data_IF_250303469007
#
_entry.id   IF_250303469007
#
_cell.length_a   1.000
_cell.length_b   1.000
_cell.length_c   1.000
_cell.angle_alpha   90.00
_cell.angle_beta   90.00
_cell.angle_gamma   90.00
#
_symmetry.space_group_name_H-M   'P 1'
#
loop_
_entity.id
_entity.type
_entity.pdbx_description
1 polymer ?
#
# COMPACT_ATOMS: atom_id res chain seq x y z
N UNK A 1 16.06 -1.10 27.12
CA UNK A 1 15.74 -2.71 26.58
C UNK A 1 14.85 -2.74 26.29
N UNK A 2 15.55 -3.27 25.05
CA UNK A 2 14.38 -3.26 23.39
C UNK A 2 14.15 -4.90 23.41
N UNK A 3 13.04 -5.23 23.31
CA UNK A 3 12.58 -6.86 23.36
C UNK A 3 12.53 -6.78 21.74
N UNK A 4 13.40 -8.27 21.89
CA UNK A 4 13.46 -8.91 19.87
C UNK A 4 11.85 -9.19 19.88
N UNK A 5 11.23 -9.04 19.07
CA UNK A 5 9.90 -8.93 18.45
C UNK A 5 9.67 -10.03 18.04
N UNK A 6 9.27 -11.68 18.52
CA UNK A 6 8.75 -12.49 18.21
C UNK A 6 7.88 -12.65 17.08
N UNK A 7 7.69 -14.16 16.70
CA UNK A 7 6.89 -14.14 15.09
C UNK A 7 5.39 -13.67 15.14
N UNK A 8 5.03 -13.44 15.53
CA UNK A 8 3.31 -13.38 15.38
C UNK A 8 2.62 -12.06 16.36
N UNK A 9 3.22 -10.44 16.35
CA UNK A 9 3.35 -9.43 16.57
C UNK A 9 2.07 -8.59 14.93
N UNK A 10 1.33 -7.94 15.58
CA UNK A 10 0.70 -7.55 14.18
C UNK A 10 1.77 -6.35 14.00
N UNK A 11 1.95 -6.05 12.66
CA UNK A 11 2.66 -5.89 12.38
C UNK A 11 1.57 -4.05 11.87
N UNK A 12 2.20 -2.94 12.22
CA UNK A 12 1.32 -2.08 11.95
C UNK A 12 1.79 -1.48 10.56
N UNK A 13 1.06 -1.28 9.85
CA UNK A 13 1.09 -0.66 8.06
C UNK A 13 0.60 0.95 8.27
N UNK A 14 0.86 1.54 7.23
CA UNK A 14 0.67 3.34 6.85
C UNK A 14 0.51 3.46 5.39
N UNK A 15 -0.79 3.30 5.53
CA UNK A 15 -1.32 4.17 3.89
C UNK A 15 -0.96 5.35 3.83
N UNK A 16 -0.58 6.06 2.93
CA UNK A 16 -0.64 7.58 2.24
C UNK A 16 -1.42 7.44 1.02
N UNK A 17 -2.04 8.57 1.12
CA UNK A 17 -3.16 9.05 -0.35
C UNK A 17 -2.88 10.13 -0.49
N UNK A 18 -2.89 10.63 -1.71
CA UNK A 18 -3.10 11.91 -2.40
C UNK A 18 -4.29 12.53 -1.89
N UNK A 19 -4.38 13.88 -2.33
CA UNK A 19 -5.95 14.75 -2.24
C UNK A 19 -7.22 14.04 -2.64
N UNK A 20 -6.97 13.44 -4.10
CA UNK A 20 -8.28 12.63 -4.31
C UNK A 20 -8.19 11.05 -3.65
N UNK A 21 -7.52 10.74 -2.46
CA UNK A 21 -7.81 9.55 -2.09
C UNK A 21 -6.70 8.35 -2.69
N UNK A 22 -6.37 8.69 -3.65
CA UNK A 22 -5.68 7.71 -4.37
C UNK A 22 -4.23 7.43 -3.47
N UNK A 23 -3.94 5.91 -2.87
CA UNK A 23 -3.41 5.24 -2.13
C UNK A 23 -1.75 5.64 -3.29
N UNK A 24 -0.72 6.33 -2.46
CA UNK A 24 0.80 6.09 -2.89
C UNK A 24 1.57 5.94 -2.38
N UNK A 25 1.55 5.93 -1.09
CA UNK A 25 2.72 4.38 -0.58
C UNK A 25 2.36 3.76 0.67
N UNK A 26 2.78 2.68 0.82
CA UNK A 26 2.67 1.74 1.87
C UNK A 26 4.22 1.81 2.73
N UNK A 27 3.80 2.10 4.18
CA UNK A 27 5.15 1.76 4.55
C UNK A 27 5.04 1.15 6.36
N UNK A 28 5.77 0.36 6.87
CA UNK A 28 5.95 -0.28 8.14
C UNK A 28 5.71 0.69 8.78
N UNK A 29 5.79 0.39 10.55
CA UNK A 29 6.15 1.15 11.50
C UNK A 29 7.69 1.81 11.71
N UNK A 30 8.44 1.81 11.19
CA UNK A 30 9.70 2.48 10.89
C UNK A 30 9.37 3.27 9.62
N UNK A 31 8.51 3.63 9.14
CA UNK A 31 8.72 4.35 7.54
C UNK A 31 9.38 3.79 6.92
N UNK A 32 9.69 2.75 6.54
CA UNK A 32 10.67 1.70 5.37
C UNK A 32 9.14 1.68 4.42
N UNK A 33 9.41 2.31 3.28
CA UNK A 33 8.84 1.75 1.96
C UNK A 33 8.71 0.16 1.45
N UNK A 34 6.92 -0.53 1.63
CA UNK A 34 6.66 -1.56 0.89
C UNK A 34 6.09 -1.66 -0.36
N UNK A 35 5.07 -0.69 -0.29
CA UNK A 35 5.01 -0.13 -1.94
C UNK A 35 4.62 0.91 -2.12
N UNK A 36 4.65 1.51 -3.53
CA UNK A 36 4.57 2.58 -3.85
C UNK A 36 4.08 2.76 -5.47
N UNK A 37 3.37 3.61 -5.96
CA UNK A 37 2.62 3.69 -6.98
C UNK A 37 2.05 5.54 -7.26
N UNK A 38 2.31 5.50 -8.68
CA UNK A 38 1.65 6.87 -8.73
C UNK A 38 0.69 6.72 -9.86
N UNK A 39 0.03 8.11 -9.64
CA UNK A 39 -1.51 8.09 -10.74
C UNK A 39 -1.37 9.26 -11.60
N UNK A 40 -1.79 9.36 -12.78
CA UNK A 40 -2.57 10.44 -13.28
C UNK A 40 -3.85 10.99 -12.41
N UNK A 41 -3.59 12.41 -12.94
CA UNK A 41 -4.82 13.02 -12.30
C UNK A 41 -6.11 12.08 -12.26
N UNK A 42 -6.54 11.51 -13.11
CA UNK A 42 -7.83 10.72 -13.18
C UNK A 42 -7.65 9.11 -12.50
N UNK A 43 -6.71 8.77 -11.42
CA UNK A 43 -6.23 7.25 -11.03
C UNK A 43 -5.94 6.56 -12.13
N UNK A 44 -5.75 7.19 -13.03
CA UNK A 44 -4.64 5.92 -14.23
C UNK A 44 -3.24 6.02 -13.84
N UNK A 45 -2.87 4.67 -13.74
CA UNK A 45 -1.91 4.14 -12.66
C UNK A 45 -0.43 5.20 -13.69
N UNK A 46 0.82 4.97 -13.44
CA UNK A 46 2.00 4.95 -14.08
C UNK A 46 2.79 4.30 -13.61
N UNK A 47 3.27 4.33 -12.50
CA UNK A 47 4.10 3.25 -12.18
C UNK A 47 3.53 2.48 -10.60
N UNK A 48 4.08 1.26 -10.42
CA UNK A 48 3.67 0.55 -9.01
C UNK A 48 4.92 -0.13 -8.68
N UNK A 49 5.28 -0.06 -8.06
CA UNK A 49 6.17 -0.97 -7.27
C UNK A 49 6.36 -1.32 -6.26
N UNK A 50 6.41 -2.89 -6.20
CA UNK A 50 6.78 -4.08 -4.66
C UNK A 50 8.06 -4.32 -4.40
N UNK A 51 8.49 -3.36 -3.09
CA UNK A 51 9.92 -3.47 -2.56
C UNK A 51 9.85 -4.60 -1.84
N UNK A 52 9.29 -5.13 -1.21
CA UNK A 52 8.55 -6.30 -0.17
C UNK A 52 7.31 -7.22 -1.15
N UNK A 53 7.29 -8.58 -1.16
CA UNK A 53 5.93 -9.22 -0.86
C UNK A 53 4.90 -8.79 -0.16
N UNK A 54 4.16 -7.85 -0.63
CA UNK A 54 2.87 -7.53 0.25
C UNK A 54 1.38 -7.41 -0.55
N UNK A 55 0.12 -7.43 -0.23
CA UNK A 55 -0.48 -7.35 -1.05
C UNK A 55 -1.70 -6.10 -0.43
N UNK A 56 -0.87 -5.46 -1.56
CA UNK A 56 -1.51 -3.85 -1.31
C UNK A 56 -3.16 -3.79 -1.99
N UNK A 57 -4.61 -4.05 -1.84
CA UNK A 57 -5.65 -4.22 -2.80
C UNK A 57 -6.16 -2.71 -2.55
N UNK A 58 -6.08 -1.93 -2.08
CA UNK A 58 -6.87 -0.39 -2.49
C UNK A 58 -6.02 0.16 -3.07
N UNK A 59 -7.61 0.88 -3.62
CA UNK A 59 -7.33 1.71 -5.19
C UNK A 59 -7.76 3.13 -5.11
N UNK A 60 -8.51 4.05 -6.02
CA UNK A 60 -9.41 4.87 -6.29
C UNK A 60 -10.47 4.59 -4.48
N UNK A 61 -10.70 5.96 -4.36
CA UNK A 61 -11.84 5.89 -3.19
C UNK A 61 -12.96 4.99 -3.64
N UNK A 62 -13.19 4.18 -2.80
CA UNK A 62 -14.20 3.20 -2.60
C UNK A 62 -13.79 1.67 -3.70
N UNK A 63 -12.51 1.67 -4.40
CA UNK A 63 -12.73 0.82 -5.30
C UNK A 63 -11.11 -0.44 -4.33
N UNK A 64 -11.44 -1.87 -4.49
CA UNK A 64 -10.65 -2.89 -4.30
C UNK A 64 -10.45 -3.55 -5.53
N UNK A 65 -8.75 -3.64 -5.34
CA UNK A 65 -8.93 -4.67 -6.83
C UNK A 65 -8.86 -6.02 -5.97
N UNK A 66 -9.68 -6.14 -6.86
CA UNK A 66 -10.07 -8.15 -6.86
C UNK A 66 -8.78 -8.26 -7.88
N UNK A 67 -7.80 -9.73 -7.29
CA UNK A 67 -7.49 -10.32 -8.49
C UNK A 67 -8.15 -11.50 -8.54
N UNK A 68 -8.83 -12.17 -8.82
CA UNK A 68 -9.33 -13.27 -9.41
C UNK A 68 -10.15 -12.54 -10.65
N UNK A 69 -10.55 -11.41 -10.85
CA UNK A 69 -11.00 -11.24 -12.13
C UNK A 69 -10.31 -9.83 -12.50
N UNK A 70 -9.57 -8.99 -11.91
CA UNK A 70 -8.47 -7.89 -11.79
C UNK A 70 -9.29 -6.90 -11.98
N UNK A 71 -11.08 -6.90 -11.62
CA UNK A 71 -11.60 -5.54 -11.85
C UNK A 71 -11.13 -4.58 -10.25
N UNK A 72 -11.73 -3.04 -10.42
CA UNK A 72 -11.65 -2.44 -9.08
C UNK A 72 -12.78 -1.18 -10.08
#
# INVERSE_FOLDING_TARGET
MIQKTGPNQPTSLYIYTDLNGCPEELTDANGKILWECSFQLWGKRIHEIEHEPIEQNLRYQGQYLDRETGLH
#
